data_IF_300005810876
#
_entry.id   IF_300005810876
#
_cell.length_a   1.000
_cell.length_b   1.000
_cell.length_c   1.000
_cell.angle_alpha   90.00
_cell.angle_beta   90.00
_cell.angle_gamma   90.00
#
_symmetry.space_group_name_H-M   'P 1'
#
loop_
_entity.id
_entity.type
_entity.pdbx_description
1 polymer ?
#
# COMPACT_ATOMS: atom_id res chain seq x y z
N UNK A 1 8.47 -78.45 -3.94
CA UNK A 1 7.11 -78.89 -3.00
C UNK A 1 7.53 -77.60 -2.98
N UNK A 2 6.67 -76.62 -3.68
CA UNK A 2 6.38 -75.04 -3.14
C UNK A 2 4.59 -75.22 -2.90
N UNK A 3 4.39 -74.67 -1.50
CA UNK A 3 3.27 -74.36 -0.47
C UNK A 3 2.87 -73.39 -0.84
N UNK A 4 1.33 -73.00 -1.86
CA UNK A 4 0.61 -72.14 -2.13
C UNK A 4 -0.07 -72.02 -0.72
N UNK A 5 -0.21 -70.81 -0.13
CA UNK A 5 -0.54 -70.01 0.74
C UNK A 5 -2.15 -69.96 1.01
N UNK A 6 -3.52 -70.97 0.79
CA UNK A 6 -4.55 -71.00 0.69
C UNK A 6 -5.11 -69.85 1.55
N UNK A 7 -5.11 -68.49 1.14
CA UNK A 7 -6.59 -67.56 1.84
C UNK A 7 -7.78 -67.86 2.01
N UNK A 8 -7.92 -67.97 3.17
CA UNK A 8 -9.48 -68.88 3.64
C UNK A 8 -10.29 -67.88 3.68
N UNK A 9 -11.56 -68.40 3.63
CA UNK A 9 -13.01 -67.33 3.23
C UNK A 9 -13.41 -66.31 4.36
N UNK A 10 -12.45 -66.66 5.37
CA UNK A 10 -12.30 -65.70 6.83
C UNK A 10 -11.44 -64.69 6.69
N UNK A 11 -10.67 -65.18 6.28
CA UNK A 11 -9.48 -63.93 6.00
C UNK A 11 -9.65 -63.32 5.27
N UNK A 12 -10.29 -63.53 4.16
CA UNK A 12 -10.80 -62.22 3.15
C UNK A 12 -11.94 -61.47 3.65
N UNK A 13 -12.63 -61.92 4.07
CA UNK A 13 -13.57 -61.33 5.43
C UNK A 13 -12.92 -60.69 5.93
N UNK A 14 -12.11 -61.09 6.52
CA UNK A 14 -11.11 -59.77 7.93
C UNK A 14 -10.63 -58.77 6.95
N UNK A 15 -9.80 -58.99 5.92
CA UNK A 15 -8.88 -58.11 5.10
C UNK A 15 -10.13 -57.11 4.41
N UNK A 16 -11.55 -57.00 4.07
CA UNK A 16 -12.33 -56.88 3.16
C UNK A 16 -13.22 -55.62 4.35
N UNK A 17 -13.19 -56.40 5.53
CA UNK A 17 -13.73 -55.62 6.81
C UNK A 17 -13.13 -54.31 7.18
N UNK A 18 -11.39 -55.15 7.59
CA UNK A 18 -10.18 -54.02 7.63
C UNK A 18 -9.87 -52.67 6.88
N UNK A 19 -10.17 -53.04 5.76
CA UNK A 19 -10.12 -52.42 4.37
C UNK A 19 -11.01 -51.03 4.42
N UNK A 20 -12.65 -51.99 4.52
CA UNK A 20 -13.77 -50.85 4.80
C UNK A 20 -13.76 -50.22 5.60
N UNK A 21 -13.01 -50.41 7.21
CA UNK A 21 -12.75 -49.58 8.34
C UNK A 21 -11.99 -48.41 8.29
N UNK A 22 -10.74 -49.30 7.57
CA UNK A 22 -9.84 -48.16 6.86
C UNK A 22 -10.31 -47.33 6.15
N UNK A 23 -10.97 -47.22 5.33
CA UNK A 23 -11.68 -46.31 4.36
C UNK A 23 -12.85 -45.56 5.07
N UNK A 24 -13.59 -46.26 5.86
CA UNK A 24 -14.64 -45.18 6.55
C UNK A 24 -13.39 -44.53 7.91
N UNK A 25 -12.80 -44.75 8.61
CA UNK A 25 -11.75 -43.77 9.08
C UNK A 25 -11.31 -42.82 8.38
N UNK A 26 -10.28 -43.37 6.95
CA UNK A 26 -9.94 -42.01 6.22
C UNK A 26 -11.21 -40.90 5.70
N UNK A 27 -11.83 -41.52 5.46
CA UNK A 27 -13.42 -41.19 4.74
C UNK A 27 -13.83 -39.91 5.91
N UNK A 28 -13.85 -40.50 7.69
CA UNK A 28 -14.38 -39.71 8.65
C UNK A 28 -12.79 -38.72 8.81
N UNK A 29 -11.75 -39.10 8.52
CA UNK A 29 -10.48 -37.91 9.04
C UNK A 29 -10.35 -36.53 7.88
N UNK A 30 -11.12 -37.07 6.50
CA UNK A 30 -10.93 -36.04 5.85
C UNK A 30 -12.38 -35.34 5.49
N UNK A 31 -13.51 -36.01 6.30
CA UNK A 31 -14.57 -35.65 6.61
C UNK A 31 -14.61 -34.42 7.63
N UNK A 32 -12.99 -34.71 9.10
CA UNK A 32 -12.83 -34.07 10.21
C UNK A 32 -11.73 -32.93 9.64
N UNK A 33 -11.15 -33.36 8.39
CA UNK A 33 -10.47 -32.30 7.96
C UNK A 33 -11.45 -31.18 6.94
N UNK A 34 -12.45 -32.10 6.76
CA UNK A 34 -13.41 -30.88 6.10
C UNK A 34 -13.98 -29.59 6.85
N UNK A 35 -13.78 -28.63 6.46
CA UNK A 35 -14.45 -26.86 6.68
C UNK A 35 -13.12 -26.41 7.94
N UNK A 36 -11.20 -26.25 7.15
CA UNK A 36 -11.04 -24.69 6.88
C UNK A 36 -12.11 -23.81 6.52
N UNK A 37 -12.92 -23.53 7.05
CA UNK A 37 -13.80 -22.41 6.78
C UNK A 37 -12.38 -21.30 6.42
N UNK A 38 -12.53 -21.52 5.17
CA UNK A 38 -11.28 -20.46 4.47
C UNK A 38 -12.12 -19.02 4.53
N UNK A 39 -11.33 -18.41 5.25
CA UNK A 39 -12.04 -16.75 5.10
C UNK A 39 -11.80 -16.09 4.21
N UNK A 40 -12.49 -15.31 3.84
CA UNK A 40 -12.26 -14.33 2.89
C UNK A 40 -11.81 -12.84 3.41
N UNK A 41 -11.06 -11.97 2.13
CA UNK A 41 -10.22 -11.47 2.24
C UNK A 41 -10.86 -9.95 1.36
N UNK A 42 -11.00 -8.99 2.94
CA UNK A 42 -10.99 -7.69 1.89
C UNK A 42 -9.73 -6.76 1.85
N UNK A 43 -9.21 -6.20 1.30
CA UNK A 43 -8.46 -4.80 1.24
C UNK A 43 -9.66 -3.77 0.85
N UNK A 44 -9.50 -2.61 1.56
CA UNK A 44 -9.53 -1.12 0.98
C UNK A 44 -8.98 -0.36 0.93
N UNK A 45 -8.23 0.28 0.08
CA UNK A 45 -7.44 1.26 -0.39
C UNK A 45 -7.39 2.53 -1.01
N UNK A 46 -7.19 3.20 0.07
CA UNK A 46 -7.89 5.01 -0.21
C UNK A 46 -6.48 5.43 -1.07
N UNK A 47 -6.29 6.35 -2.22
CA UNK A 47 -5.24 6.93 -2.96
C UNK A 47 -5.05 8.59 -2.43
N UNK A 48 -3.85 8.51 -2.38
CA UNK A 48 -3.46 9.83 -1.22
C UNK A 48 -3.79 9.97 -0.34
N UNK A 49 -4.07 9.13 0.77
CA UNK A 49 -4.52 9.47 1.86
C UNK A 49 -3.07 9.74 3.03
N UNK A 50 -2.86 11.26 3.12
CA UNK A 50 -2.19 11.40 4.78
C UNK A 50 -2.95 10.99 5.83
N UNK A 51 -2.02 10.09 6.36
CA UNK A 51 -1.99 9.09 7.51
C UNK A 51 -2.29 10.12 9.08
N UNK A 52 -1.71 11.26 9.22
CA UNK A 52 -1.78 11.95 10.24
C UNK A 52 -3.07 13.07 9.92
N UNK A 53 -3.91 12.62 9.45
CA UNK A 53 -5.53 13.20 8.88
C UNK A 53 -6.66 12.16 9.58
N UNK A 54 -6.31 11.14 10.26
CA UNK A 54 -7.02 10.06 10.16
C UNK A 54 -7.13 10.18 11.84
N UNK A 55 -8.17 9.84 12.35
CA UNK A 55 -8.37 9.99 13.90
C UNK A 55 -7.16 9.13 15.29
N UNK A 56 -7.66 7.65 14.74
CA UNK A 56 -6.83 7.22 15.04
C UNK A 56 -5.60 6.97 15.47
N UNK A 57 -5.12 7.88 13.90
CA UNK A 57 -3.28 8.22 13.92
C UNK A 57 -3.25 9.43 14.54
N UNK A 58 -4.13 10.20 14.94
CA UNK A 58 -3.53 11.26 15.81
C UNK A 58 -4.16 12.61 14.54
N UNK A 59 -5.04 12.87 14.15
CA UNK A 59 -5.43 13.43 13.34
C UNK A 59 -6.49 14.75 13.91
N UNK A 60 -6.38 15.75 14.03
CA UNK A 60 -6.84 16.49 14.48
C UNK A 60 -8.54 17.29 13.81
N UNK A 61 -8.15 17.53 12.45
CA UNK A 61 -9.17 18.47 11.90
C UNK A 61 -10.68 17.15 11.28
N UNK A 62 -9.82 16.02 10.40
CA UNK A 62 -11.16 14.99 10.26
C UNK A 62 -11.80 13.56 11.25
N UNK A 63 -12.84 14.15 11.58
CA UNK A 63 -13.52 12.88 12.38
C UNK A 63 -13.39 11.99 11.31
N UNK A 64 -12.69 10.56 11.73
CA UNK A 64 -13.01 9.36 11.02
C UNK A 64 -13.40 8.27 11.27
N UNK A 65 -14.96 8.14 12.12
CA UNK A 65 -14.94 7.16 12.97
C UNK A 65 -15.24 5.26 12.64
N UNK A 66 -15.54 5.58 11.52
CA UNK A 66 -15.55 4.46 10.66
C UNK A 66 -13.68 3.23 10.49
N UNK A 67 -13.36 4.16 10.27
CA UNK A 67 -11.73 4.14 10.52
C UNK A 67 -11.05 3.90 11.96
N UNK A 68 -11.27 4.40 12.88
CA UNK A 68 -11.35 4.67 14.05
C UNK A 68 -12.09 3.56 14.72
N UNK A 69 -12.92 2.77 14.46
CA UNK A 69 -14.03 1.58 15.11
C UNK A 69 -13.24 0.56 14.11
N UNK A 70 -12.56 0.57 13.06
CA UNK A 70 -11.86 -0.30 12.52
C UNK A 70 -10.50 -0.63 13.50
N UNK A 71 -9.82 0.30 13.75
CA UNK A 71 -8.87 0.74 14.68
C UNK A 71 -8.83 -0.51 16.13
N UNK A 72 -9.75 0.49 16.40
CA UNK A 72 -10.69 -0.33 17.87
C UNK A 72 -10.82 -1.82 17.95
N UNK A 73 -11.30 -2.19 17.08
CA UNK A 73 -11.68 -3.71 16.96
C UNK A 73 -10.66 -4.43 15.94
N UNK A 74 -8.71 -3.88 15.71
CA UNK A 74 -8.65 -4.53 15.45
C UNK A 74 -7.38 -4.19 15.78
N UNK A 75 -5.96 -4.22 14.94
CA UNK A 75 -4.65 -3.54 15.10
C UNK A 75 -4.53 -2.67 13.96
N UNK A 76 -3.51 -1.42 14.73
CA UNK A 76 -3.09 -0.66 13.63
C UNK A 76 -1.86 -0.22 13.74
N UNK A 77 -0.79 -0.43 12.27
CA UNK A 77 0.65 -0.18 12.40
C UNK A 77 1.16 0.94 12.14
N UNK A 78 1.39 1.13 13.39
CA UNK A 78 2.46 3.12 12.91
C UNK A 78 3.88 2.99 11.95
N UNK A 79 3.85 2.33 11.73
CA UNK A 79 5.43 1.64 10.51
C UNK A 79 5.08 1.21 9.80
N UNK A 80 3.89 1.40 8.43
CA UNK A 80 3.20 0.74 7.53
C UNK A 80 4.23 2.02 6.05
N UNK A 81 4.72 1.10 4.83
CA UNK A 81 5.24 2.34 4.27
C UNK A 81 5.02 1.75 2.72
N UNK A 82 5.00 2.88 2.37
CA UNK A 82 5.57 2.52 0.90
C UNK A 82 6.72 2.63 0.57
N UNK A 83 6.99 1.97 -0.91
CA UNK A 83 8.35 1.76 -1.27
C UNK A 83 8.57 3.24 -1.90
N UNK A 84 7.74 4.06 -2.90
CA UNK A 84 8.00 5.00 -3.70
C UNK A 84 6.90 5.65 -3.86
N UNK A 85 6.43 6.75 -3.38
CA UNK A 85 5.71 7.53 -3.06
C UNK A 85 4.68 8.32 -4.35
N UNK A 86 4.34 7.22 -5.36
CA UNK A 86 3.34 7.41 -6.71
C UNK A 86 2.84 5.92 -6.45
N UNK A 87 1.70 6.23 -7.38
CA UNK A 87 0.10 5.19 -7.70
C UNK A 87 0.84 3.80 -8.11
N UNK A 88 1.00 3.86 -9.82
CA UNK A 88 1.69 2.94 -10.15
C UNK A 88 2.49 1.83 -9.21
N UNK A 89 3.66 2.54 -9.21
CA UNK A 89 5.03 1.39 -8.36
C UNK A 89 4.00 1.04 -6.87
N UNK A 90 3.38 2.04 -6.33
CA UNK A 90 3.13 1.26 -4.89
C UNK A 90 1.86 -0.01 -5.10
N UNK A 91 1.14 0.48 -6.42
CA UNK A 91 -0.16 -0.47 -6.52
C UNK A 91 0.41 -1.87 -6.94
N UNK A 92 1.90 -1.51 -7.83
CA UNK A 92 2.17 -2.61 -8.45
C UNK A 92 3.21 -3.73 -7.14
N UNK A 93 3.82 -3.13 -6.18
CA UNK A 93 4.52 -3.78 -5.41
C UNK A 93 3.25 -4.16 -4.31
N UNK A 94 1.80 -3.58 -4.28
CA UNK A 94 1.06 -4.16 -3.16
C UNK A 94 0.80 -5.75 -3.77
N UNK A 95 0.56 -5.85 -5.26
CA UNK A 95 -0.05 -6.72 -6.13
C UNK A 95 0.98 -7.26 -6.21
N UNK A 96 2.35 -7.40 -6.28
CA UNK A 96 2.84 -8.57 -7.02
C UNK A 96 3.94 -8.67 -5.50
N UNK A 97 4.20 -8.01 -4.81
CA UNK A 97 5.63 -8.14 -3.69
C UNK A 97 6.36 -8.22 -3.90
N UNK A 98 6.65 -7.24 -5.15
CA UNK A 98 8.37 -7.24 -5.35
C UNK A 98 8.63 -5.36 -5.26
N UNK A 99 9.48 -4.86 -5.10
CA UNK A 99 9.94 -3.79 -5.52
C UNK A 99 10.09 -2.62 -6.95
N UNK A 100 10.14 -1.50 -6.42
CA UNK A 100 10.03 -0.53 -8.03
C UNK A 100 10.76 -1.69 -8.84
N UNK A 101 11.79 -1.66 -8.42
CA UNK A 101 13.18 -1.90 -9.44
C UNK A 101 12.94 -3.86 -9.87
N UNK A 102 12.39 -4.23 -9.38
CA UNK A 102 12.01 -5.30 -9.42
C UNK A 102 11.26 -5.83 -9.92
N UNK A 103 9.83 -4.94 -10.33
CA UNK A 103 8.66 -5.11 -11.12
C UNK A 103 8.50 -4.44 -12.09
N UNK A 104 9.24 -3.16 -12.30
CA UNK A 104 10.42 -2.28 -13.55
C UNK A 104 8.92 -1.64 -13.34
N UNK A 105 8.39 -0.86 -12.65
CA UNK A 105 7.60 0.19 -12.97
C UNK A 105 7.62 1.46 -11.61
N UNK A 106 9.27 2.05 -12.04
CA UNK A 106 9.35 2.75 -11.25
C UNK A 106 9.06 4.30 -11.01
N UNK A 107 7.41 4.52 -12.07
CA UNK A 107 6.89 5.30 -11.84
C UNK A 107 5.56 5.43 -12.85
N UNK A 108 5.06 6.56 -12.58
CA UNK A 108 3.32 6.67 -12.94
C UNK A 108 3.43 6.23 -14.63
N UNK A 109 2.49 5.59 -14.79
CA UNK A 109 2.04 4.95 -15.99
C UNK A 109 2.60 4.06 -17.13
N UNK A 110 4.11 3.23 -15.98
CA UNK A 110 4.65 2.59 -16.36
C UNK A 110 4.38 1.24 -16.62
N UNK A 111 4.93 0.23 -17.55
CA UNK A 111 4.14 -1.03 -17.24
C UNK A 111 5.27 -1.74 -16.13
N UNK A 112 4.76 -2.95 -15.72
CA UNK A 112 5.77 -3.90 -15.25
C UNK A 112 5.81 -4.35 -16.31
N UNK A 113 7.25 -5.36 -15.84
CA UNK A 113 7.80 -6.37 -16.59
C UNK A 113 7.06 -7.48 -16.77
N UNK A 114 7.03 -8.26 -18.09
CA UNK A 114 6.31 -9.05 -19.09
C UNK A 114 6.27 -10.30 -18.12
N UNK A 115 5.15 -11.04 -17.85
CA UNK A 115 5.08 -12.24 -16.91
C UNK A 115 5.23 -11.75 -15.72
N UNK A 116 5.04 -10.54 -14.91
CA UNK A 116 5.45 -10.53 -13.74
C UNK A 116 3.59 -10.56 -13.53
N UNK A 117 3.84 -11.60 -12.23
CA UNK A 117 3.07 -12.16 -11.40
C UNK A 117 2.40 -11.47 -10.34
N UNK A 118 1.09 -11.92 -9.78
CA UNK A 118 0.09 -11.02 -9.30
C UNK A 118 -0.48 -11.68 -8.37
N UNK A 119 -1.22 -11.04 -7.13
CA UNK A 119 -2.52 -11.36 -6.59
C UNK A 119 -3.44 -12.34 -7.06
N UNK A 120 -3.81 -12.50 -8.21
CA UNK A 120 -5.16 -12.73 -8.90
C UNK A 120 -3.84 -14.35 -8.95
N UNK A 121 -2.68 -14.38 -9.76
CA UNK A 121 -2.02 -15.30 -10.09
C UNK A 121 -1.89 -16.41 -8.90
N UNK A 122 -1.17 -15.89 -7.44
CA UNK A 122 -1.32 -16.83 -6.77
C UNK A 122 -2.42 -16.94 -5.59
N UNK A 123 -3.52 -15.99 -5.32
CA UNK A 123 -4.56 -16.70 -4.98
C UNK A 123 -5.38 -17.37 -5.82
N UNK A 124 -5.85 -17.33 -7.05
CA UNK A 124 -6.85 -18.17 -7.77
C UNK A 124 -6.58 -20.13 -7.89
N UNK A 125 -5.41 -20.34 -7.63
CA UNK A 125 -4.82 -21.72 -7.37
C UNK A 125 -5.07 -22.40 -5.98
N UNK A 126 -5.01 -21.05 -5.11
CA UNK A 126 -5.78 -21.63 -3.67
C UNK A 126 -6.83 -21.29 -3.71
N UNK A 127 -7.50 -21.67 -4.83
CA UNK A 127 -9.20 -21.67 -4.59
C UNK A 127 -10.22 -20.18 -4.78
N UNK A 128 -9.35 -19.53 -4.13
CA UNK A 128 -9.93 -17.45 -4.18
C UNK A 128 -10.45 -17.40 -5.42
N UNK A 129 -11.53 -16.67 -5.36
CA UNK A 129 -12.05 -15.72 -6.46
C UNK A 129 -11.28 -14.42 -6.02
N UNK A 130 -10.95 -13.45 -7.24
CA UNK A 130 -9.70 -12.66 -6.85
C UNK A 130 -10.70 -11.58 -7.76
N UNK A 131 -11.19 -10.53 -6.97
CA UNK A 131 -11.55 -9.21 -7.58
C UNK A 131 -11.23 -8.00 -7.35
N UNK A 132 -11.55 -7.09 -8.17
CA UNK A 132 -11.05 -4.94 -7.70
C UNK A 132 -12.12 -4.36 -8.42
N UNK A 133 -12.82 -3.31 -7.50
CA UNK A 133 -13.95 -2.36 -7.56
C UNK A 133 -12.80 -1.42 -7.33
N UNK A 134 -13.20 -0.27 -8.48
CA UNK A 134 -12.37 1.19 -8.45
C UNK A 134 -11.19 1.26 -9.09
N UNK A 135 -10.30 2.37 -8.65
CA UNK A 135 -9.11 2.14 -9.12
C UNK A 135 -7.93 1.10 -9.41
N UNK A 136 -7.32 0.45 -10.65
CA UNK A 136 -6.65 -0.38 -10.65
C UNK A 136 -5.23 0.38 -10.98
N UNK A 137 -5.27 0.93 -11.41
CA UNK A 137 -3.97 2.14 -12.40
C UNK A 137 -2.47 1.02 -12.58
N UNK A 138 -2.73 -0.22 -12.82
CA UNK A 138 -1.37 -0.81 -13.14
C UNK A 138 -2.06 -1.91 -14.60
N UNK A 139 -0.54 -1.99 -14.80
CA UNK A 139 -0.09 -2.72 -16.72
C UNK A 139 0.80 -2.99 -17.06
N UNK A 140 0.90 -4.43 -17.31
CA UNK A 140 -0.47 -4.97 -18.29
C UNK A 140 -1.79 -5.73 -18.02
N UNK A 141 -2.67 -5.89 -18.53
CA UNK A 141 -3.66 -6.25 -18.19
C UNK A 141 -3.18 -8.35 -17.26
N UNK A 142 -2.56 -8.48 -18.55
CA UNK A 142 -1.92 -9.81 -18.09
C UNK A 142 -1.37 -10.22 -16.86
N UNK A 143 -0.56 -8.99 -16.60
CA UNK A 143 -0.02 -9.50 -15.23
C UNK A 143 -1.11 -9.14 -13.87
N UNK A 144 -2.01 -8.10 -14.58
CA UNK A 144 -3.00 -8.14 -13.24
C UNK A 144 -4.58 -8.54 -13.45
N UNK A 145 -4.61 -10.01 -13.78
CA UNK A 145 -5.75 -10.26 -14.20
C UNK A 145 -6.92 -10.42 -13.59
N UNK A 146 -7.44 -9.44 -12.69
CA UNK A 146 -8.46 -9.03 -11.89
C UNK A 146 -9.65 -9.26 -12.31
N UNK A 147 -11.16 -9.76 -11.69
CA UNK A 147 -12.19 -10.12 -11.99
C UNK A 147 -12.79 -8.31 -11.46
N UNK A 148 -12.55 -7.53 -12.55
CA UNK A 148 -13.19 -6.08 -12.44
C UNK A 148 -15.13 -6.24 -11.77
N UNK A 149 -15.18 -5.74 -10.17
CA UNK A 149 -16.73 -5.82 -9.69
C UNK A 149 -16.85 -4.34 -10.25
N UNK A 150 -18.20 -3.70 -10.63
CA UNK A 150 -18.31 -2.73 -10.37
C UNK A 150 -18.85 -1.96 -9.39
N UNK A 151 -19.21 -0.67 -9.42
CA UNK A 151 -19.38 0.13 -7.62
C UNK A 151 -18.68 1.24 -7.93
N UNK A 152 -17.48 1.25 -7.91
CA UNK A 152 -16.37 2.65 -7.49
C UNK A 152 -15.72 2.94 -8.76
N UNK A 153 -15.55 4.19 -8.40
CA UNK A 153 -14.96 4.63 -9.87
C UNK A 153 -13.57 4.76 -10.22
N UNK A 154 -13.39 4.19 -11.38
CA UNK A 154 -11.86 3.57 -11.98
C UNK A 154 -10.71 4.48 -12.40
N UNK A 155 -11.36 5.89 -12.70
CA UNK A 155 -10.89 6.84 -12.68
C UNK A 155 -10.26 7.62 -11.88
N UNK A 156 -9.02 8.14 -11.15
CA UNK A 156 -8.54 8.98 -10.13
C UNK A 156 -8.82 10.06 -10.53
N UNK A 157 -8.32 10.79 -11.70
CA UNK A 157 -9.13 12.41 -12.27
C UNK A 157 -10.11 12.51 -12.62
N UNK A 158 -11.12 11.73 -12.53
CA UNK A 158 -12.99 12.04 -12.65
C UNK A 158 -12.91 13.19 -11.42
N UNK A 159 -14.43 14.08 -12.24
CA UNK A 159 -14.42 15.44 -11.36
C UNK A 159 -15.58 14.80 -10.21
N UNK A 160 -15.97 13.29 -10.44
CA UNK A 160 -16.69 12.93 -9.31
C UNK A 160 -16.16 11.34 -8.83
N UNK A 161 -16.55 11.37 -7.51
CA UNK A 161 -15.73 9.55 -6.49
C UNK A 161 -17.45 9.03 -6.50
N UNK A 162 -18.34 8.95 -7.80
CA UNK A 162 -18.93 7.57 -7.65
C UNK A 162 -19.21 6.44 -7.10
N UNK A 163 -19.76 5.98 -6.31
CA UNK A 163 -20.04 4.52 -6.13
C UNK A 163 -21.16 4.21 -5.58
N UNK A 164 -20.78 2.01 -5.73
CA UNK A 164 -22.29 1.89 -5.19
C UNK A 164 -21.78 0.42 -4.96
N UNK A 165 -22.73 0.02 -4.01
CA UNK A 165 -22.09 -1.19 -3.00
C UNK A 165 -23.25 -2.65 -4.07
N UNK A 166 -23.77 -2.42 -5.27
CA UNK A 166 -24.56 -3.27 -5.48
C UNK A 166 -23.10 -4.23 -6.14
N UNK A 167 -22.37 -4.54 -6.54
CA UNK A 167 -21.36 -5.25 -7.26
C UNK A 167 -20.76 -5.90 -6.43
N UNK A 168 -20.17 -4.81 -5.35
CA UNK A 168 -19.59 -5.62 -4.17
C UNK A 168 -20.20 -6.75 -3.13
N UNK A 169 -21.95 -6.35 -3.12
CA UNK A 169 -22.66 -7.38 -2.39
C UNK A 169 -22.73 -8.33 -3.30
N UNK A 170 -22.94 -8.13 -4.98
CA UNK A 170 -22.97 -9.45 -5.89
C UNK A 170 -21.57 -10.15 -5.18
N UNK A 171 -20.89 -9.39 -5.48
CA UNK A 171 -19.35 -9.93 -5.42
C UNK A 171 -19.06 -11.12 -4.52
N UNK A 172 -19.53 -10.74 -3.34
CA UNK A 172 -19.13 -11.32 -2.10
C UNK A 172 -20.59 -12.74 -1.68
N UNK A 173 -21.86 -12.39 -2.24
CA UNK A 173 -22.38 -13.04 -1.76
C UNK A 173 -22.84 -14.19 -2.89
N UNK A 174 -22.21 -14.02 -4.22
CA UNK A 174 -23.03 -14.94 -5.20
C UNK A 174 -22.47 -16.59 -5.00
N UNK A 175 -21.18 -16.47 -4.56
CA UNK A 175 -20.97 -18.12 -4.14
C UNK A 175 -20.75 -17.98 -2.10
N UNK A 176 -21.39 -18.88 -2.03
CA UNK A 176 -21.10 -19.10 -0.32
C UNK A 176 -20.34 -20.38 0.02
N UNK A 177 -19.79 -20.80 -0.76
CA UNK A 177 -18.57 -21.84 -0.46
C UNK A 177 -17.24 -21.49 -1.01
N UNK A 178 -17.20 -20.24 -2.13
CA UNK A 178 -15.72 -20.41 -2.47
C UNK A 178 -15.68 -18.87 -2.07
N UNK A 179 -14.40 -19.25 -1.08
CA UNK A 179 -13.60 -17.92 -0.53
C UNK A 179 -13.41 -17.08 -1.57
N UNK A 180 -13.29 -15.57 -1.50
CA UNK A 180 -12.76 -14.49 -1.96
C UNK A 180 -11.97 -13.89 -1.47
N UNK A 181 -11.65 -13.11 -2.40
CA UNK A 181 -9.92 -12.02 -1.94
C UNK A 181 -10.76 -10.49 -2.75
N UNK A 182 -11.19 -9.78 -2.34
CA UNK A 182 -11.45 -8.70 -3.23
C UNK A 182 -10.58 -7.11 -2.81
N UNK A 183 -10.20 -6.16 -3.59
CA UNK A 183 -9.73 -5.25 -3.44
C UNK A 183 -11.11 -3.88 -3.75
N UNK A 184 -11.40 -2.95 -2.93
CA UNK A 184 -11.99 -2.26 -3.31
C UNK A 184 -11.26 -0.78 -2.42
N UNK A 185 -10.80 -0.62 -4.23
CA UNK A 185 -9.41 0.49 -4.48
C UNK A 185 -10.47 2.13 -4.57
N UNK A 186 -10.36 3.00 -3.37
CA UNK A 186 -11.39 4.49 -3.78
C UNK A 186 -10.42 4.84 -4.53
N UNK A 187 -10.20 6.26 -4.97
CA UNK A 187 -9.84 7.28 -5.67
C UNK A 187 -9.93 8.71 -4.55
N UNK A 188 -10.52 8.17 -3.51
CA UNK A 188 -10.49 9.19 -2.76
C UNK A 188 -9.56 9.41 -1.36
N UNK A 189 -8.59 10.36 -1.24
CA UNK A 189 -8.70 11.37 -1.39
C UNK A 189 -7.90 11.90 -2.46
N UNK A 190 -7.83 11.34 -3.58
CA UNK A 190 -6.88 11.91 -4.49
C UNK A 190 -7.57 12.95 -5.32
N UNK A 191 -6.74 13.80 -5.72
CA UNK A 191 -6.99 15.45 -6.59
C UNK A 191 -7.63 14.82 -8.26
N UNK A 192 -8.69 15.29 -8.38
CA UNK A 192 -9.00 16.82 -8.14
C UNK A 192 -10.00 16.39 -6.55
N UNK A 193 -10.21 17.17 -5.56
CA UNK A 193 -10.84 17.58 -4.42
C UNK A 193 -11.97 18.28 -4.99
N UNK A 194 -13.16 17.57 -5.02
CA UNK A 194 -14.51 17.41 -5.19
C UNK A 194 -15.87 17.09 -4.39
N UNK A 195 -15.29 15.60 -4.03
CA UNK A 195 -16.11 14.82 -2.90
C UNK A 195 -16.42 15.78 -1.90
N UNK A 196 -17.40 15.22 -1.25
CA UNK A 196 -17.74 15.70 0.19
C UNK A 196 -18.27 16.97 0.55
N UNK A 197 -18.22 17.12 1.48
CA UNK A 197 -18.69 19.24 1.78
C UNK A 197 -17.51 19.82 2.40
N UNK A 198 -17.05 20.14 1.77
CA UNK A 198 -15.70 21.41 2.04
C UNK A 198 -16.30 22.37 3.10
N UNK A 199 -17.55 23.12 3.08
CA UNK A 199 -18.11 23.95 3.80
C UNK A 199 -18.21 23.59 5.52
N UNK A 200 -17.78 21.97 5.92
CA UNK A 200 -17.90 21.49 7.22
C UNK A 200 -16.52 21.72 7.94
N UNK A 201 -15.32 22.05 6.62
CA UNK A 201 -13.93 22.53 6.77
C UNK A 201 -13.77 23.76 7.41
N UNK A 202 -14.38 24.98 8.23
CA UNK A 202 -13.52 26.37 7.50
C UNK A 202 -12.18 26.46 7.09
N UNK A 203 -11.71 26.90 6.54
CA UNK A 203 -9.94 27.06 5.94
C UNK A 203 -9.49 27.95 7.30
N UNK A 204 -9.70 28.59 8.05
CA UNK A 204 -9.06 29.23 9.10
C UNK A 204 -9.53 28.64 10.88
N UNK A 205 -9.97 27.20 10.78
CA UNK A 205 -9.43 26.60 11.81
C UNK A 205 -9.15 25.64 11.44
N UNK A 206 -8.59 24.85 10.23
CA UNK A 206 -7.32 24.34 10.09
C UNK A 206 -6.25 24.32 10.24
N UNK A 207 -5.72 23.13 11.37
CA UNK A 207 -4.43 23.13 11.61
C UNK A 207 -3.79 22.43 10.47
N UNK A 208 -2.56 23.18 10.01
CA UNK A 208 -1.80 23.12 9.16
C UNK A 208 -1.14 22.22 9.66
N UNK A 209 0.11 21.34 8.66
CA UNK A 209 1.40 20.52 9.67
C UNK A 209 2.24 21.52 9.73
N UNK A 210 3.38 21.45 10.27
CA UNK A 210 4.43 22.50 10.36
C UNK A 210 5.53 22.82 9.08
N UNK A 211 5.37 21.99 8.14
CA UNK A 211 6.03 22.10 7.11
C UNK A 211 5.48 22.46 5.88
N UNK A 212 4.03 23.13 6.07
CA UNK A 212 3.23 23.98 5.57
C UNK A 212 3.53 25.71 5.37
N UNK A 213 3.43 25.75 3.84
CA UNK A 213 3.60 27.34 4.20
C UNK A 213 1.76 27.69 4.27
N UNK A 214 1.56 28.84 4.88
CA UNK A 214 0.34 29.03 5.77
C UNK A 214 -0.12 30.18 4.56
N UNK A 215 -0.77 29.53 3.38
CA UNK A 215 -1.59 31.05 2.46
C UNK A 215 -2.77 30.44 2.73
N UNK A 216 -3.71 31.17 1.96
CA UNK A 216 -5.11 31.43 1.58
C UNK A 216 -5.45 30.17 0.83
N UNK A 217 -4.76 30.33 -0.35
CA UNK A 217 -4.96 28.86 -1.45
C UNK A 217 -4.86 27.43 -0.63
N UNK A 218 -3.77 27.47 0.06
CA UNK A 218 -3.35 26.07 1.01
C UNK A 218 -4.65 25.98 1.76
N UNK A 219 -5.00 26.38 2.68
CA UNK A 219 -6.35 26.53 3.69
C UNK A 219 -7.24 25.72 2.72
N UNK A 220 -7.54 27.04 1.81
CA UNK A 220 -8.55 26.44 1.00
C UNK A 220 -8.87 24.61 0.05
N UNK A 221 -7.18 24.90 -0.32
CA UNK A 221 -7.34 23.24 -0.89
C UNK A 221 -7.20 21.97 0.23
N UNK A 222 -6.77 22.24 1.43
CA UNK A 222 -6.97 21.44 2.27
C UNK A 222 -8.14 21.06 3.11
N UNK A 223 -9.03 22.46 3.15
CA UNK A 223 -10.55 22.34 3.40
C UNK A 223 -11.25 21.26 2.28
N UNK A 224 -10.95 21.55 1.18
CA UNK A 224 -11.52 20.35 0.64
C UNK A 224 -10.83 18.86 0.67
N UNK A 225 -9.68 18.76 1.02
CA UNK A 225 -8.97 17.87 0.89
C UNK A 225 -9.72 17.09 2.16
N UNK A 226 -9.61 17.48 3.52
CA UNK A 226 -10.49 17.49 4.74
C UNK A 226 -11.96 16.57 4.27
N UNK A 227 -12.60 17.22 3.24
CA UNK A 227 -13.66 16.88 3.06
C UNK A 227 -13.65 15.28 2.68
N UNK A 228 -12.52 15.09 0.98
CA UNK A 228 -12.56 13.49 0.78
C UNK A 228 -12.41 12.89 1.96
N UNK A 229 -11.22 12.89 2.79
CA UNK A 229 -10.98 12.37 4.14
C UNK A 229 -12.47 11.34 4.79
N UNK A 230 -13.43 12.38 5.23
CA UNK A 230 -14.53 12.45 5.32
C UNK A 230 -15.28 11.39 4.82
N UNK A 231 -15.32 11.38 3.40
CA UNK A 231 -16.37 10.76 2.27
C UNK A 231 -15.78 9.92 2.12
N UNK A 232 -14.17 9.37 2.13
CA UNK A 232 -13.24 7.97 1.98
C UNK A 232 -13.62 7.10 3.40
N UNK A 233 -14.07 7.79 5.11
CA UNK A 233 -14.89 7.46 6.03
C UNK A 233 -15.61 6.48 5.80
N UNK A 234 -16.95 6.81 5.35
CA UNK A 234 -17.87 6.50 4.81
C UNK A 234 -18.03 5.31 3.86
N UNK A 235 -17.27 5.46 2.92
CA UNK A 235 -16.66 4.12 1.84
C UNK A 235 -16.33 3.17 2.83
N UNK A 236 -15.68 3.32 3.76
CA UNK A 236 -15.17 2.42 4.84
C UNK A 236 -16.12 1.71 5.39
N UNK A 237 -16.86 2.40 6.08
CA UNK A 237 -18.12 2.14 6.61
C UNK A 237 -18.78 1.34 5.93
N UNK A 238 -19.50 1.83 4.68
CA UNK A 238 -20.29 1.09 3.61
C UNK A 238 -19.69 -0.18 3.55
N UNK A 239 -18.59 -0.51 3.49
CA UNK A 239 -18.23 -1.60 3.25
C UNK A 239 -18.04 -2.46 4.49
N UNK A 240 -17.89 -2.05 5.32
CA UNK A 240 -18.10 -2.70 6.95
C UNK A 240 -19.41 -3.39 7.10
N UNK A 241 -20.12 -2.20 6.85
CA UNK A 241 -21.91 -2.73 7.01
C UNK A 241 -22.21 -3.75 5.56
N UNK A 242 -21.42 -3.60 4.58
CA UNK A 242 -21.93 -4.99 3.57
C UNK A 242 -21.23 -6.35 3.99
N UNK A 243 -20.32 -6.30 4.73
CA UNK A 243 -19.87 -7.27 5.14
C UNK A 243 -20.76 -7.70 6.16
N UNK A 244 -21.16 -7.07 7.23
CA UNK A 244 -21.85 -7.52 8.05
C UNK A 244 -23.75 -7.65 7.79
N UNK A 245 -24.43 -7.29 7.16
CA UNK A 245 -25.71 -7.82 6.62
C UNK A 245 -25.29 -8.86 5.47
N UNK A 246 -24.67 -8.82 4.75
CA UNK A 246 -24.18 -10.01 4.28
C UNK A 246 -24.36 -11.49 5.16
N UNK A 247 -23.66 -11.01 6.17
CA UNK A 247 -23.15 -12.30 7.47
C UNK A 247 -21.64 -12.55 7.02
N UNK A 248 -21.21 -11.86 6.43
CA UNK A 248 -19.84 -12.03 5.99
C UNK A 248 -18.57 -11.56 7.12
N UNK A 249 -19.13 -10.87 7.86
CA UNK A 249 -17.94 -10.28 8.79
C UNK A 249 -17.03 -10.97 9.55
N UNK A 250 -17.66 -11.86 9.97
CA UNK A 250 -16.76 -13.20 10.84
C UNK A 250 -15.64 -13.90 9.89
N UNK A 251 -16.29 -14.03 8.99
CA UNK A 251 -15.70 -15.06 8.24
C UNK A 251 -14.18 -14.23 6.77
N UNK A 252 -14.39 -12.50 7.19
CA UNK A 252 -13.77 -12.28 6.06
C UNK A 252 -12.54 -11.42 7.56
N UNK A 253 -10.79 -11.43 7.01
CA UNK A 253 -9.65 -10.63 7.15
C UNK A 253 -10.08 -9.55 6.19
N UNK A 254 -10.23 -8.27 7.32
CA UNK A 254 -10.38 -7.09 6.68
C UNK A 254 -9.17 -6.55 7.06
N UNK A 255 -8.81 -5.39 6.09
CA UNK A 255 -7.44 -4.66 5.68
C UNK A 255 -7.82 -3.29 5.13
N UNK A 256 -7.24 -2.02 6.12
CA UNK A 256 -7.27 -1.13 5.22
C UNK A 256 -5.71 -0.55 5.18
N UNK A 257 -5.85 0.51 3.96
CA UNK A 257 -4.66 0.96 3.81
C UNK A 257 -4.68 1.78 3.08
N UNK A 258 -3.67 3.43 3.27
CA UNK A 258 -3.73 4.42 3.08
C UNK A 258 -2.77 4.29 1.48
N UNK A 259 -2.60 4.38 0.40
CA UNK A 259 -1.40 4.24 -0.48
C UNK A 259 -0.50 4.86 -0.32
N UNK A 260 -0.39 6.52 -0.49
CA UNK A 260 0.49 7.26 -0.40
C UNK A 260 0.24 8.51 0.39
N UNK A 261 1.44 9.24 1.15
CA UNK A 261 0.64 10.64 1.06
C UNK A 261 0.38 11.52 0.42
N UNK A 262 -1.06 12.63 0.92
CA UNK A 262 -1.39 13.46 0.15
C UNK A 262 -1.03 14.37 -0.86
N UNK A 263 -1.41 14.78 -1.66
CA UNK A 263 -0.64 15.63 -2.88
C UNK A 263 -0.52 17.12 -2.27
N UNK A 264 0.66 17.11 -1.34
CA UNK A 264 0.91 18.35 -0.86
C UNK A 264 2.24 18.98 -0.70
N UNK A 265 2.82 19.17 -0.89
CA UNK A 265 4.51 19.29 -0.96
C UNK A 265 5.23 18.84 0.38
N UNK A 266 6.28 18.18 -0.22
CA UNK A 266 6.76 16.86 0.85
C UNK A 266 5.96 15.90 1.88
N UNK A 267 4.84 15.38 0.66
CA UNK A 267 4.17 14.18 0.93
C UNK A 267 4.60 13.03 -0.04
N UNK A 268 3.57 13.41 -0.99
CA UNK A 268 3.16 12.67 -2.76
C UNK A 268 4.33 13.07 -3.25
N UNK A 269 5.62 11.75 -3.79
CA UNK A 269 6.44 12.41 -5.12
C UNK A 269 7.99 12.44 -3.92
N UNK A 270 7.37 12.42 -2.76
CA UNK A 270 8.95 12.01 -1.97
C UNK A 270 9.13 11.08 -1.30
N UNK A 271 10.31 10.75 -0.54
CA UNK A 271 10.84 9.79 0.22
C UNK A 271 10.67 10.04 1.93
N UNK A 272 9.83 11.58 2.43
CA UNK A 272 9.92 11.86 3.62
C UNK A 272 8.30 11.01 4.26
N UNK A 273 8.44 11.07 5.32
CA UNK A 273 7.29 10.94 6.56
C UNK A 273 6.21 10.60 5.70
N UNK A 274 5.72 12.24 5.40
CA UNK A 274 4.49 12.05 5.20
C UNK A 274 3.90 11.99 3.93
N UNK A 275 4.74 11.19 2.91
CA UNK A 275 4.91 10.67 1.60
C UNK A 275 4.61 9.52 1.72
N UNK A 276 5.55 8.77 2.52
CA UNK A 276 5.78 6.77 2.50
C UNK A 276 5.54 6.68 3.21
N UNK A 277 4.83 7.11 4.32
CA UNK A 277 4.40 6.45 5.84
C UNK A 277 3.06 6.19 5.57
N UNK A 278 2.14 5.15 5.66
CA UNK A 278 0.62 4.76 5.47
C UNK A 278 0.10 4.33 6.47
N UNK A 279 -1.41 4.78 6.26
CA UNK A 279 -1.89 4.09 7.71
C UNK A 279 -2.45 2.51 7.27
N UNK A 280 -2.42 1.97 8.18
CA UNK A 280 -2.63 0.24 7.65
C UNK A 280 -3.46 -0.22 9.04
N UNK A 281 -4.36 -0.43 8.56
CA UNK A 281 -5.07 -1.06 9.61
C UNK A 281 -5.48 -2.21 9.63
N UNK A 282 -5.38 -3.92 10.28
CA UNK A 282 -6.14 -5.28 10.32
C UNK A 282 -6.76 -5.55 10.84
N UNK A 283 -8.05 -6.33 10.69
CA UNK A 283 -9.14 -7.12 11.58
C UNK A 283 -9.66 -8.23 10.99
N UNK A 284 -9.18 -9.42 11.82
CA UNK A 284 -9.47 -10.54 11.59
C UNK A 284 -10.29 -11.10 13.37
N UNK A 285 -11.35 -11.10 13.23
CA UNK A 285 -12.06 -11.59 14.68
C UNK A 285 -12.07 -12.49 15.15
N UNK A 286 -11.07 -12.57 16.49
CA UNK A 286 -10.94 -14.17 16.85
C UNK A 286 -9.28 -14.35 16.77
N UNK A 287 -8.79 -13.45 16.17
CA UNK A 287 -7.21 -14.05 15.69
C UNK A 287 -6.27 -12.72 15.87
N UNK A 288 -6.70 -11.53 15.61
CA UNK A 288 -6.31 -10.28 15.90
C UNK A 288 -7.02 -9.98 17.07
N UNK A 289 -5.71 -9.48 17.86
CA UNK A 289 -6.41 -8.84 19.37
C UNK A 289 -6.58 -7.92 18.70
N UNK A 290 -7.90 -7.36 19.20
CA UNK A 290 -8.73 -6.12 19.05
C UNK A 290 -7.82 -4.69 20.15
N UNK A 291 -7.98 -3.65 19.30
CA UNK A 291 -7.62 -2.45 19.82
C UNK A 291 -6.06 -2.37 20.15
N UNK A 292 -5.00 -3.00 19.43
CA UNK A 292 -3.52 -2.80 19.35
C UNK A 292 -2.96 -2.03 18.56
N UNK A 293 -2.00 -1.91 18.67
CA UNK A 293 -0.75 -1.10 18.23
C UNK A 293 0.29 -1.88 17.58
N UNK A 294 0.56 -1.88 16.18
CA UNK A 294 2.00 -2.21 16.37
C UNK A 294 3.16 -1.75 15.55
N UNK A 295 4.15 -1.75 16.34
CA UNK A 295 5.48 -0.92 15.82
C UNK A 295 6.14 -1.66 14.65
N UNK A 296 5.91 -2.83 14.67
CA UNK A 296 6.33 -3.80 13.28
C UNK A 296 6.55 -2.90 12.23
N UNK A 297 7.83 -3.12 11.69
CA UNK A 297 7.56 -2.07 9.96
C UNK A 297 7.29 -3.25 9.27
N UNK A 298 6.07 -2.33 8.35
CA UNK A 298 5.49 -3.39 7.12
C UNK A 298 5.96 -2.39 5.67
N UNK A 299 5.76 -3.13 4.22
CA UNK A 299 5.42 -2.41 3.62
C UNK A 299 4.50 -3.23 2.61
N UNK A 300 3.98 -2.16 1.15
CA UNK A 300 3.17 -2.77 0.54
C UNK A 300 3.86 -4.04 0.34
N UNK A 301 4.72 -4.52 -0.24
CA UNK A 301 5.02 -5.52 -0.40
C UNK A 301 5.02 -6.53 0.16
N UNK A 302 4.72 -6.72 1.22
CA UNK A 302 4.64 -7.22 2.37
C UNK A 302 3.14 -8.09 2.03
N UNK A 303 2.26 -7.48 1.59
CA UNK A 303 0.71 -7.46 1.05
C UNK A 303 0.90 -8.91 0.27
N UNK A 304 1.08 -9.17 -0.32
CA UNK A 304 1.24 -10.29 -1.04
C UNK A 304 1.01 -11.79 -0.59
N UNK A 305 2.68 -11.70 0.01
CA UNK A 305 2.92 -13.00 0.57
C UNK A 305 2.38 -13.32 1.95
N UNK A 306 1.60 -12.04 2.75
CA UNK A 306 0.87 -12.02 4.09
C UNK A 306 -0.32 -12.57 3.22
N UNK A 307 -1.61 -12.18 2.41
CA UNK A 307 -2.27 -12.85 1.77
C UNK A 307 -2.31 -13.63 1.33
N UNK A 308 -0.89 -14.82 0.61
CA UNK A 308 -0.76 -16.46 0.27
C UNK A 308 -1.30 -17.02 1.88
N UNK A 309 0.10 -16.39 2.81
CA UNK A 309 -0.38 -17.25 3.87
C UNK A 309 -1.74 -17.69 4.57
N UNK A 310 -2.22 -16.26 4.90
CA UNK A 310 -3.84 -15.84 5.14
C UNK A 310 -4.79 -16.77 4.63
N UNK A 311 -4.07 -17.13 3.11
CA UNK A 311 -4.90 -17.94 2.10
C UNK A 311 -4.84 -19.56 2.33
N UNK A 312 -3.44 -19.71 3.16
CA UNK A 312 -3.48 -21.37 3.61
C UNK A 312 -2.49 -21.78 2.32
N UNK A 313 -1.79 -21.25 2.08
CA UNK A 313 -0.50 -21.22 0.87
C UNK A 313 0.79 -20.77 1.94
N UNK A 314 2.20 -20.75 0.65
CA UNK A 314 3.25 -20.66 0.83
C UNK A 314 3.81 -19.35 0.31
N UNK A 315 4.63 -18.37 1.02
CA UNK A 315 4.96 -17.28 0.16
C UNK A 315 6.11 -18.00 -0.84
N UNK A 316 5.70 -17.56 -1.98
CA UNK A 316 6.80 -18.63 -3.27
C UNK A 316 8.38 -17.12 -2.61
N UNK A 317 9.37 -17.86 -3.13
CA UNK A 317 11.02 -17.42 -2.55
C UNK A 317 11.32 -16.44 -3.63
N UNK A 318 10.57 -15.83 -4.39
CA UNK A 318 10.87 -15.07 -5.47
C UNK A 318 10.02 -14.00 -4.84
N UNK A 319 9.59 -13.57 -3.91
CA UNK A 319 9.14 -12.04 -3.63
C UNK A 319 10.00 -11.54 -3.06
N UNK A 320 10.03 -10.13 -2.71
CA UNK A 320 10.60 -9.29 -2.05
C UNK A 320 10.12 -9.05 -0.65
N UNK A 321 8.65 -9.34 -0.98
CA UNK A 321 7.97 -9.01 0.39
C UNK A 321 8.09 -10.22 1.14
N UNK A 322 7.70 -9.67 2.62
CA UNK A 322 7.87 -10.86 4.03
C UNK A 322 6.49 -11.15 4.13
N UNK A 323 5.98 -12.37 4.72
CA UNK A 323 4.40 -11.78 5.22
C UNK A 323 4.60 -11.55 6.71
N UNK A 324 3.55 -10.55 6.93
CA UNK A 324 3.53 -10.00 8.44
C UNK A 324 2.05 -11.09 9.07
N UNK A 325 1.85 -12.09 9.02
CA UNK A 325 0.55 -12.61 9.58
C UNK A 325 1.03 -13.48 10.75
N UNK A 326 2.18 -13.50 10.73
CA UNK A 326 2.49 -13.89 12.25
C UNK A 326 2.51 -12.03 13.32
N UNK A 327 2.96 -11.43 12.94
CA UNK A 327 2.55 -9.93 13.39
C UNK A 327 0.80 -10.17 13.94
N UNK A 328 0.11 -10.21 12.87
CA UNK A 328 -1.60 -10.06 13.25
C UNK A 328 -1.77 -11.20 14.03
N UNK A 329 -1.40 -12.36 14.34
CA UNK A 329 -1.62 -13.50 15.17
C UNK A 329 -0.91 -13.29 16.59
N UNK A 330 0.17 -12.00 16.70
CA UNK A 330 0.58 -12.26 18.01
C UNK A 330 2.18 -13.00 17.97
N UNK A 331 2.39 -13.98 16.84
CA UNK A 331 3.43 -15.33 17.00
C UNK A 331 4.77 -14.55 16.34
N UNK A 332 4.75 -13.17 16.61
CA UNK A 332 5.79 -11.90 15.89
C UNK A 332 5.46 -11.11 16.11
N UNK A 333 6.97 -10.29 16.97
CA UNK A 333 6.56 -8.85 17.08
C UNK A 333 6.74 -7.65 15.77
N UNK A 334 7.54 -8.46 14.93
CA UNK A 334 8.46 -7.82 13.92
C UNK A 334 8.36 -8.67 12.73
N UNK A 335 8.30 -8.11 11.45
CA UNK A 335 8.32 -8.64 10.11
C UNK A 335 9.57 -8.60 9.35
N UNK A 336 10.02 -7.33 9.43
CA UNK A 336 11.21 -6.86 8.77
C UNK A 336 11.95 -5.84 9.42
N UNK A 337 13.13 -5.88 9.64
CA UNK A 337 14.47 -4.49 10.40
C UNK A 337 13.83 -3.23 9.52
N UNK A 338 14.05 -3.04 8.51
CA UNK A 338 14.47 -1.86 7.64
C UNK A 338 13.31 -1.74 6.86
N UNK A 339 12.28 -0.64 6.34
CA UNK A 339 11.93 -0.04 4.91
C UNK A 339 12.73 0.94 3.78
N UNK A 340 12.41 0.15 2.80
CA UNK A 340 13.60 1.04 1.72
C UNK A 340 12.48 1.60 0.60
N UNK A 341 13.27 2.92 0.36
CA UNK A 341 12.06 3.26 -0.39
C UNK A 341 13.07 3.99 -1.93
N UNK A 342 12.28 4.45 -3.06
CA UNK A 342 12.90 4.29 -4.75
C UNK A 342 11.90 5.42 -4.55
N UNK A 343 12.63 6.74 -5.42
CA UNK A 343 11.91 7.79 -6.28
C UNK A 343 13.05 7.98 -7.02
N UNK A 344 12.10 8.65 -8.61
CA UNK A 344 12.63 9.56 -9.48
C UNK A 344 11.63 10.52 -9.78
N UNK A 345 11.93 11.41 -10.63
CA UNK A 345 11.45 11.85 -11.56
C UNK A 345 11.20 11.46 -13.33
N UNK A 346 12.04 10.84 -13.42
CA UNK A 346 11.78 10.69 -15.05
C UNK A 346 10.53 9.70 -15.53
N UNK A 347 10.07 9.74 -16.81
CA UNK A 347 10.14 10.58 -17.42
C UNK A 347 9.71 11.91 -17.28
N UNK A 348 9.02 12.28 -16.58
CA UNK A 348 8.02 13.20 -15.90
C UNK A 348 9.03 14.73 -15.70
N UNK A 349 9.75 14.79 -15.31
CA UNK A 349 10.89 15.87 -14.98
C UNK A 349 12.69 15.43 -15.45
N UNK A 350 13.18 16.21 -14.61
CA UNK A 350 14.69 16.17 -14.66
C UNK A 350 15.17 15.16 -13.53
N UNK A 351 16.21 13.99 -13.92
CA UNK A 351 16.36 13.28 -13.19
C UNK A 351 16.53 13.52 -11.72
N UNK A 352 15.90 12.98 -10.59
CA UNK A 352 16.33 13.05 -9.38
C UNK A 352 16.53 12.04 -8.43
N UNK A 353 16.81 10.89 -8.83
CA UNK A 353 17.26 10.01 -8.27
C UNK A 353 17.45 9.87 -6.65
N UNK A 354 16.21 9.38 -6.07
CA UNK A 354 16.51 8.89 -4.37
C UNK A 354 16.25 7.96 -4.01
N UNK A 355 17.15 7.52 -2.93
CA UNK A 355 16.75 6.20 -2.31
C UNK A 355 17.08 6.34 -0.52
N UNK A 356 15.92 5.93 0.06
CA UNK A 356 16.12 5.53 1.68
C UNK A 356 15.83 4.67 2.33
N UNK A 357 16.56 4.58 3.49
CA UNK A 357 16.67 3.41 4.18
C UNK A 357 15.37 3.64 5.71
N UNK A 358 14.65 3.18 6.30
CA UNK A 358 14.32 3.49 7.51
C UNK A 358 13.98 2.13 8.56
N UNK A 359 14.48 2.53 9.77
CA UNK A 359 14.17 1.61 10.88
C UNK A 359 13.46 2.12 12.02
N UNK A 360 13.05 1.64 12.62
CA UNK A 360 12.44 2.00 14.00
C UNK A 360 12.24 3.37 14.40
N UNK A 361 13.67 3.48 14.46
CA UNK A 361 14.08 4.97 14.79
C UNK A 361 14.79 6.10 13.79
N UNK A 362 15.49 5.39 12.87
CA UNK A 362 16.34 6.76 12.03
C UNK A 362 15.65 5.95 10.75
N UNK A 363 16.19 7.37 10.21
CA UNK A 363 15.90 6.90 8.20
C UNK A 363 16.72 8.26 7.75
N UNK A 364 17.73 7.80 6.61
CA UNK A 364 18.27 8.26 5.94
C UNK A 364 17.71 8.01 4.42
N UNK A 365 17.94 9.25 3.91
CA UNK A 365 17.55 9.86 2.72
C UNK A 365 18.92 10.16 1.97
N UNK A 366 19.14 9.41 0.34
CA UNK A 366 20.39 9.65 -0.23
C UNK A 366 19.89 10.56 -1.69
N UNK A 367 19.85 11.61 -1.76
CA UNK A 367 19.70 13.00 -2.81
C UNK A 367 20.77 12.45 -4.04
N UNK A 368 20.85 11.26 -4.89
CA UNK A 368 22.22 10.76 -5.60
C UNK A 368 22.10 11.84 -6.71
N UNK A 369 21.48 12.99 -6.77
CA UNK A 369 22.00 14.26 -7.59
C UNK A 369 21.69 15.02 -7.13
N UNK A 370 22.48 15.22 -5.83
CA UNK A 370 21.35 16.87 -4.92
C UNK A 370 21.96 18.39 -5.47
N UNK A 371 22.71 18.34 -6.76
CA UNK A 371 22.84 19.59 -7.14
C UNK A 371 22.25 20.21 -8.42
N UNK A 372 21.12 19.02 -8.51
CA UNK A 372 19.86 19.32 -9.39
C UNK A 372 18.56 20.47 -8.28
N UNK A 373 17.81 21.14 -9.29
CA UNK A 373 16.45 21.25 -8.17
C UNK A 373 15.83 20.21 -8.54
N UNK A 374 15.20 19.98 -7.26
CA UNK A 374 13.74 18.75 -7.46
C UNK A 374 12.74 19.45 -7.75
N UNK A 375 12.38 19.19 -8.85
CA UNK A 375 10.95 19.66 -9.57
C UNK A 375 9.79 18.60 -9.80
N UNK A 376 8.77 18.57 -9.25
CA UNK A 376 7.53 17.80 -9.53
C UNK A 376 6.53 18.53 -9.92
N UNK A 377 6.51 18.39 -11.76
CA UNK A 377 5.84 19.12 -12.34
C UNK A 377 3.84 19.54 -12.20
N UNK A 378 3.46 18.33 -11.55
CA UNK A 378 2.31 18.04 -11.07
C UNK A 378 1.51 19.14 -9.82
N UNK A 379 2.61 19.57 -9.48
CA UNK A 379 2.42 20.35 -8.08
C UNK A 379 3.12 21.67 -8.63
N UNK A 380 4.25 21.60 -9.58
CA UNK A 380 4.91 22.79 -9.34
C UNK A 380 4.85 23.80 -10.69
N UNK A 381 4.21 23.37 -11.95
CA UNK A 381 3.83 24.19 -13.12
C UNK A 381 3.21 25.05 -12.51
N UNK A 382 3.28 26.29 -13.20
CA UNK A 382 3.00 27.54 -12.92
C UNK A 382 1.97 27.87 -13.99
N UNK A 383 1.31 26.49 -14.42
CA UNK A 383 -0.14 26.81 -15.69
C UNK A 383 -1.57 25.89 -15.13
N UNK A 384 -1.16 25.49 -13.77
CA UNK A 384 -2.12 24.97 -12.77
C UNK A 384 -2.59 26.09 -11.39
N UNK A 385 -3.70 26.35 -11.53
CA UNK A 385 -4.03 27.01 -10.49
C UNK A 385 -4.16 26.15 -8.93
N UNK A 386 -2.68 26.16 -8.59
CA UNK A 386 -2.75 25.16 -7.01
C UNK A 386 -1.58 26.27 -6.68
N UNK A 387 -2.03 25.38 -4.85
CA UNK A 387 -1.35 26.41 -3.94
C UNK A 387 -0.09 26.62 -3.63
N UNK A 388 1.01 25.94 -4.47
CA UNK A 388 2.25 25.80 -4.96
C UNK A 388 2.68 27.51 -5.14
N UNK A 389 1.94 27.86 -6.22
CA UNK A 389 2.02 29.34 -7.10
C UNK A 389 2.18 30.29 -5.60
N UNK A 390 1.30 30.13 -4.96
CA UNK A 390 1.11 31.15 -3.47
C UNK A 390 1.75 30.87 -2.33
N UNK A 391 2.71 29.69 -2.20
CA UNK A 391 4.00 29.39 -1.68
C UNK A 391 5.51 30.00 -2.01
N UNK A 392 5.55 30.37 -3.27
CA UNK A 392 6.42 30.69 -4.42
C UNK A 392 6.28 32.48 -3.89
N UNK A 393 5.16 32.73 -4.08
CA UNK A 393 5.04 34.45 -3.93
C UNK A 393 5.06 34.93 -2.52
N UNK A 394 4.56 33.92 -1.77
CA UNK A 394 5.11 34.52 -0.03
C UNK A 394 6.46 34.38 0.46
N UNK A 395 6.91 33.45 0.00
CA UNK A 395 8.49 32.83 0.09
C UNK A 395 9.21 34.45 -0.40
N UNK A 396 9.14 35.76 -1.12
CA UNK A 396 9.68 36.68 -1.68
C UNK A 396 9.75 37.39 -0.32
N UNK A 397 8.79 37.20 0.81
CA UNK A 397 8.64 38.32 1.83
C UNK A 397 8.91 37.55 2.93
N UNK A 398 8.45 36.45 3.09
CA UNK A 398 8.55 35.41 4.04
C UNK A 398 9.43 34.51 4.22
N UNK A 399 10.31 34.65 5.23
CA UNK A 399 11.54 33.80 5.58
C UNK A 399 11.11 32.24 6.08
N UNK A 400 9.79 32.11 6.95
CA UNK A 400 9.37 31.04 7.00
C UNK A 400 9.15 30.01 6.03
N UNK A 401 7.79 31.14 4.98
CA UNK A 401 7.89 30.33 3.70
C UNK A 401 8.87 29.87 2.83
N UNK A 402 10.16 30.71 2.71
CA UNK A 402 10.92 30.58 1.89
C UNK A 402 11.67 29.06 2.68
N UNK A 403 11.93 29.06 3.52
CA UNK A 403 12.39 27.98 4.45
C UNK A 403 12.05 26.63 3.77
N UNK A 404 10.53 26.13 3.73
CA UNK A 404 9.93 25.21 3.09
C UNK A 404 10.43 25.18 1.71
N UNK A 405 10.14 26.19 1.56
CA UNK A 405 10.16 25.87 -0.05
C UNK A 405 11.38 25.91 -0.81
N UNK A 406 12.49 26.14 -0.14
CA UNK A 406 13.64 26.00 -0.24
C UNK A 406 14.19 24.51 0.35
N UNK A 407 13.81 24.17 1.39
CA UNK A 407 13.57 22.81 2.12
C UNK A 407 13.12 21.44 0.67
N UNK A 408 11.57 21.85 0.16
CA UNK A 408 11.06 20.94 -0.99
C UNK A 408 12.19 21.06 -1.97
N UNK A 409 12.78 22.18 -2.57
CA UNK A 409 13.29 22.56 -3.91
C UNK A 409 14.84 22.13 -4.31
N UNK A 410 15.78 22.40 -2.93
CA UNK A 410 17.51 22.09 -2.96
C UNK A 410 17.38 21.74 -1.95
N UNK A 411 17.71 20.25 -2.05
CA UNK A 411 18.00 19.04 -0.62
C UNK A 411 19.56 18.57 -0.74
N UNK A 412 20.10 18.44 0.77
CA UNK A 412 21.26 18.27 0.48
C UNK A 412 21.68 16.35 0.05
N UNK A 413 22.61 16.43 -0.53
CA UNK A 413 23.15 14.58 -0.61
C UNK A 413 22.61 13.92 0.21
N UNK A 414 23.08 13.97 1.67
CA UNK A 414 22.49 13.08 2.57
C UNK A 414 21.48 13.70 3.91
N UNK A 415 20.80 13.23 3.95
CA UNK A 415 19.96 13.89 5.33
C UNK A 415 19.36 12.15 6.28
N UNK A 416 19.53 12.43 7.42
CA UNK A 416 19.34 11.48 8.34
C UNK A 416 18.62 12.61 9.45
N UNK A 417 17.52 11.83 9.55
CA UNK A 417 16.45 11.85 10.84
C UNK A 417 16.05 11.04 11.76
N UNK A 418 16.15 11.44 13.06
CA UNK A 418 15.41 10.87 14.52
C UNK A 418 13.91 11.09 14.13
N UNK A 419 13.66 9.97 14.05
CA UNK A 419 11.37 10.09 13.43
C UNK A 419 10.94 9.62 14.56
N UNK A 420 11.45 9.56 15.50
CA UNK A 420 10.81 8.96 16.90
C UNK A 420 10.59 10.62 17.78
N UNK A 421 11.81 11.47 17.24
CA UNK A 421 11.58 12.71 17.88
C UNK A 421 11.19 13.86 16.82
N UNK A 422 11.58 13.53 15.62
CA UNK A 422 11.12 14.39 14.88
C UNK A 422 10.43 13.87 13.28
N UNK A 423 9.43 13.72 13.93
CA UNK A 423 8.17 13.30 13.09
C UNK A 423 7.96 13.41 11.36
N UNK A 424 8.28 14.84 11.39
CA UNK A 424 8.18 15.55 10.53
C UNK A 424 9.68 15.67 9.43
N UNK A 425 10.92 15.29 10.00
CA UNK A 425 12.11 15.51 9.11
C UNK A 425 12.51 16.62 9.11
N UNK A 426 11.87 17.77 10.25
CA UNK A 426 12.59 18.84 10.19
C UNK A 426 13.81 19.64 10.24
N UNK A 427 14.53 18.73 11.12
CA UNK A 427 16.00 18.84 11.27
C UNK A 427 17.43 17.58 10.76
N UNK A 428 17.89 17.53 9.69
CA UNK A 428 18.21 17.00 9.29
C UNK A 428 19.85 16.67 10.48
N UNK A 429 20.18 15.33 11.03
CA UNK A 429 21.31 15.28 11.76
C UNK A 429 22.31 14.68 11.52
N UNK A 430 22.78 14.20 9.81
CA UNK A 430 23.73 13.61 8.86
C UNK A 430 24.72 13.56 9.46
N UNK A 431 25.16 15.30 9.34
CA UNK A 431 26.76 15.89 9.67
C UNK A 431 26.74 15.72 11.00
N UNK A 432 25.96 15.60 12.21
CA UNK A 432 26.60 15.82 13.83
C UNK A 432 27.72 14.35 14.00
N UNK A 433 28.86 14.85 14.64
CA UNK A 433 29.55 13.66 14.92
C UNK A 433 29.10 12.45 15.43
N UNK A 434 28.13 11.80 16.48
CA UNK A 434 27.61 11.58 17.20
C UNK A 434 26.93 10.44 16.52
N UNK A 435 26.18 10.99 15.02
CA UNK A 435 25.82 10.22 14.23
C UNK A 435 26.04 9.37 13.36
N UNK A 436 27.62 9.35 13.00
CA UNK A 436 27.98 9.05 12.31
C UNK A 436 28.33 7.56 11.95
N UNK A 437 28.38 6.34 13.03
CA UNK A 437 27.91 4.91 13.30
C UNK A 437 26.54 4.64 12.86
N UNK A 438 25.71 5.12 13.17
CA UNK A 438 24.22 5.07 12.23
C UNK A 438 23.99 5.53 11.07
N UNK A 439 24.72 6.73 10.31
CA UNK A 439 24.89 7.13 8.96
C UNK A 439 25.62 5.98 8.07
N UNK A 440 26.61 5.12 8.74
CA UNK A 440 27.39 4.23 8.24
C UNK A 440 26.73 2.75 8.11
N UNK A 441 26.11 2.61 8.89
CA UNK A 441 25.20 1.46 8.87
C UNK A 441 24.15 1.14 8.14
N UNK A 442 23.21 2.68 8.10
CA UNK A 442 22.02 2.84 7.23
C UNK A 442 22.29 3.14 5.91
N UNK A 443 23.94 3.38 5.45
CA UNK A 443 24.56 3.76 4.03
C UNK A 443 24.45 2.23 3.58
N UNK A 444 24.95 1.19 4.57
CA UNK A 444 25.82 0.36 4.19
C UNK A 444 24.76 -1.07 3.61
N UNK A 445 23.86 -0.76 4.90
CA UNK A 445 22.21 -1.59 4.80
C UNK A 445 21.52 -1.07 3.30
N UNK A 446 21.15 0.15 2.88
CA UNK A 446 21.10 0.78 1.56
C UNK A 446 21.48 0.30 0.71
N UNK A 447 22.78 0.10 0.66
CA UNK A 447 23.64 -0.59 -0.33
C UNK A 447 23.34 -2.11 -0.60
N UNK A 448 23.58 -2.66 0.20
CA UNK A 448 23.31 -4.00 0.14
C UNK A 448 21.64 -4.59 -0.08
N UNK A 449 20.93 -3.72 -0.32
CA UNK A 449 19.24 -3.34 -0.51
C UNK A 449 19.58 -3.32 -2.17
N UNK A 450 20.17 -2.40 -2.49
CA UNK A 450 20.21 -1.91 -3.81
C UNK A 450 20.96 -2.62 -4.32
N UNK A 451 22.07 -3.61 -3.95
CA UNK A 451 22.82 -4.60 -4.83
C UNK A 451 21.47 -5.79 -5.17
N UNK A 452 20.84 -6.28 -4.24
CA UNK A 452 20.41 -7.54 -4.05
C UNK A 452 18.70 -6.98 -5.05
N UNK A 453 18.48 -5.87 -5.23
CA UNK A 453 17.32 -5.21 -6.24
C UNK A 453 17.69 -5.24 -7.36
N UNK A 454 19.09 -4.84 -7.90
CA UNK A 454 19.50 -5.15 -9.20
C UNK A 454 19.64 -3.62 -9.22
N UNK A 455 19.45 -2.30 -8.82
CA UNK A 455 19.36 -0.99 -8.46
C UNK A 455 20.77 -0.21 -8.79
N UNK A 456 20.85 0.47 -9.73
CA UNK A 456 22.40 1.06 -10.09
C UNK A 456 22.08 2.25 -9.65
N UNK A 457 21.25 2.99 -8.75
CA UNK A 457 21.81 4.03 -8.40
C UNK A 457 21.05 5.20 -8.92
N UNK A 458 21.62 6.01 -9.59
CA UNK A 458 21.43 7.10 -10.23
C UNK A 458 21.90 6.80 -12.04
N UNK A 459 22.18 5.28 -12.46
CA UNK A 459 22.65 4.70 -13.29
C UNK A 459 21.09 4.18 -13.89
N UNK A 460 19.76 4.39 -13.09
CA UNK A 460 18.99 3.74 -13.57
C UNK A 460 17.81 4.61 -14.13
N UNK A 461 18.20 5.69 -13.57
CA UNK A 461 17.09 6.72 -13.51
C UNK A 461 17.69 7.84 -14.80
N UNK A 462 18.46 7.61 -15.72
CA UNK A 462 18.77 8.80 -16.21
C UNK A 462 17.26 8.50 -17.44
N UNK A 463 17.56 9.72 -18.20
CA UNK A 463 16.34 10.39 -19.42
C UNK A 463 16.78 9.05 -20.27
N UNK A 464 15.60 8.59 -20.93
CA UNK A 464 15.73 7.54 -22.43
C UNK A 464 16.30 7.99 -23.18
N UNK A 465 17.65 7.22 -23.40
CA UNK A 465 18.13 7.47 -25.01
C UNK A 465 17.37 8.15 -26.18
N UNK A 466 17.19 9.27 -26.64
CA UNK A 466 16.08 9.33 -27.57
C UNK A 466 16.54 8.21 -29.05
N UNK A 467 15.42 7.20 -29.77
CA UNK A 467 15.67 6.82 -30.61
C UNK A 467 15.31 4.96 -30.01
N UNK A 468 15.44 4.75 -28.56
CA UNK A 468 14.84 3.13 -27.83
C UNK A 468 14.11 3.13 -27.88
N UNK A 469 13.12 4.26 -27.65
CA UNK A 469 11.43 3.29 -27.47
C UNK A 469 10.91 2.74 -28.86
N UNK A 470 10.65 1.25 -27.93
CA UNK A 470 10.06 0.00 -29.10
C UNK A 470 8.49 1.12 -29.43
N UNK A 471 8.26 1.09 -30.64
CA UNK A 471 7.01 1.62 -31.00
C UNK A 471 5.50 0.41 -30.44
N UNK A 472 5.26 0.91 -29.36
CA UNK A 472 4.02 0.61 -29.07
C UNK A 472 2.75 1.19 -30.21
N UNK A 473 3.07 0.50 -31.60
CA UNK A 473 2.33 0.94 -32.89
C UNK A 473 0.44 0.72 -32.02
N UNK A 474 0.16 2.11 -32.13
CA UNK A 474 -1.44 2.44 -31.43
C UNK A 474 -1.92 1.77 -32.66
N UNK A 475 -2.54 0.58 -32.53
CA UNK A 475 -3.37 -0.15 -33.34
C UNK A 475 -5.15 0.82 -33.29
N UNK A 476 -5.23 1.89 -33.65
CA UNK A 476 -6.63 2.43 -34.36
C UNK A 476 -7.10 1.49 -35.33
N UNK A 477 -8.21 1.18 -34.68
CA UNK A 477 -8.95 0.21 -35.04
C UNK A 477 -10.12 1.31 -35.85
N UNK A 478 -10.10 1.29 -37.25
CA UNK A 478 -11.44 2.15 -37.89
C UNK A 478 -12.48 1.27 -37.94
#
# INVERSE_FOLDING_TARGET
>A
MGSILQLTRRDFLKITASGVAIMAMLRRVSAQLGKIDRLNIVVILADDLAFYEIGCYGGKNVKTPNIDRLAAEGMRFTSAFASEAMCVPIRSSLYTGLFPVRHGACHNHQSVKVDTRSVPHYLRPLGYRVGLTGKLHVKPKESFPFEIVPGFEPNCVALTAGYSMDGVREFMTRDSVQPFCLFVCSTLPHAPWTAGDAAKYPPEKLILPPVWADTPDTRIAFSKYCAEVEALDRQVGDVVRILEETGQKDKTVLMFCGEQGAQFPGAKWTLFEPGIRSAVIARWPGRIKAGVTSTAIIQYEDVLPTLMELAGGSAERNLDGVSFAGVLTGNRTDAREYAYGVHNNVPEGRPYPVRSIRSKKYKLILNLVSENDYHEKHLMDIDRENYWKSWVVAAKTDLHTAKWVNRYTRRPAVELYDVEKDPWELENIAERAEMGNVRRELEGKLREWMNQQGDAGADLDQEPVPGTQAREKKRTKK
#
